data_IF_397559085055
#
_entry.id   IF_397559085055
#
_cell.length_a   1.000
_cell.length_b   1.000
_cell.length_c   1.000
_cell.angle_alpha   90.00
_cell.angle_beta   90.00
_cell.angle_gamma   90.00
#
_symmetry.space_group_name_H-M   'P 1'
#
loop_
_entity.id
_entity.type
_entity.pdbx_description
1 polymer ?
#
# COMPACT_ATOMS: atom_id res chain seq x y z
N UNK A 1 2.92 -17.68 19.20
CA UNK A 1 1.80 -18.13 19.90
C UNK A 1 1.15 -19.29 19.50
N UNK A 2 0.90 -20.34 19.62
CA UNK A 2 0.25 -21.53 19.24
C UNK A 2 -1.20 -20.48 19.53
N UNK A 3 -2.25 -20.36 18.63
CA UNK A 3 -3.51 -20.31 18.87
C UNK A 3 -4.05 -21.80 18.85
N UNK A 4 -4.23 -22.48 20.30
CA UNK A 4 -4.66 -23.32 19.70
C UNK A 4 -6.08 -23.18 20.31
N UNK A 5 -6.90 -23.46 18.60
CA UNK A 5 -7.95 -23.61 18.24
C UNK A 5 -9.27 -22.62 17.92
N UNK A 6 -8.41 -22.05 16.56
CA UNK A 6 -9.27 -21.41 15.96
C UNK A 6 -10.77 -22.24 15.78
N UNK A 7 -10.49 -23.29 15.44
CA UNK A 7 -11.04 -24.37 14.61
C UNK A 7 -13.34 -23.39 15.74
N UNK A 8 -12.87 -23.79 17.01
CA UNK A 8 -14.48 -23.19 18.06
C UNK A 8 -14.83 -22.02 17.44
N UNK A 9 -14.28 -21.22 16.76
CA UNK A 9 -15.02 -19.63 16.29
C UNK A 9 -15.29 -19.60 14.74
N UNK A 10 -15.04 -20.74 14.22
CA UNK A 10 -15.91 -20.96 12.76
C UNK A 10 -15.25 -19.44 11.66
N UNK A 11 -14.86 -19.05 12.35
CA UNK A 11 -14.50 -17.85 11.49
C UNK A 11 -13.42 -16.93 12.03
N UNK A 12 -11.79 -16.17 11.55
CA UNK A 12 -10.99 -15.61 11.95
C UNK A 12 -10.80 -14.77 10.77
N UNK A 13 -11.25 -13.13 11.18
CA UNK A 13 -10.69 -12.41 9.54
C UNK A 13 -9.42 -12.94 9.83
N UNK A 14 -8.34 -12.64 8.36
CA UNK A 14 -7.14 -12.52 8.40
C UNK A 14 -6.21 -11.00 8.74
N UNK A 15 -7.12 -10.22 8.84
CA UNK A 15 -6.89 -8.88 9.02
C UNK A 15 -7.49 -8.32 10.57
N UNK A 16 -7.33 -7.88 11.64
CA UNK A 16 -8.23 -7.61 12.45
C UNK A 16 -8.13 -6.30 13.24
N UNK A 17 -6.81 -5.69 12.90
CA UNK A 17 -6.23 -4.47 13.92
C UNK A 17 -5.42 -4.08 12.61
N UNK A 18 -5.86 -2.51 12.58
CA UNK A 18 -4.99 -1.70 12.11
C UNK A 18 -4.27 -0.51 13.31
N UNK A 19 -3.15 -0.46 12.64
CA UNK A 19 -1.86 0.81 13.69
C UNK A 19 -1.96 1.76 12.68
N UNK A 20 -2.38 2.97 12.92
CA UNK A 20 -2.06 3.78 12.30
C UNK A 20 -0.53 4.90 12.98
N UNK A 21 0.66 5.23 12.47
CA UNK A 21 1.59 5.70 13.30
C UNK A 21 2.37 6.71 12.36
N UNK A 22 3.54 7.41 12.75
CA UNK A 22 3.91 8.55 12.65
C UNK A 22 5.15 7.81 12.71
N UNK A 23 5.70 7.59 11.04
CA UNK A 23 7.91 7.81 10.94
C UNK A 23 8.09 9.19 11.14
N UNK A 24 9.49 9.16 11.26
CA UNK A 24 10.13 10.35 11.75
C UNK A 24 9.98 11.61 10.13
N UNK A 25 9.58 11.24 8.91
CA UNK A 25 9.48 11.79 8.09
C UNK A 25 7.69 12.74 8.04
N UNK A 26 7.43 11.84 9.20
CA UNK A 26 5.27 12.25 8.68
C UNK A 26 5.79 13.91 9.40
N UNK A 27 4.85 14.47 8.48
CA UNK A 27 4.56 16.12 8.84
C UNK A 27 2.92 15.97 9.39
N UNK A 28 2.12 14.91 8.89
CA UNK A 28 0.86 15.20 9.15
C UNK A 28 0.72 13.89 10.23
N UNK A 29 -0.60 13.84 9.99
CA UNK A 29 -1.10 12.86 11.06
C UNK A 29 -0.71 11.70 11.29
N UNK A 30 -0.45 10.52 10.07
CA UNK A 30 0.07 9.15 10.01
C UNK A 30 0.85 9.59 8.78
N UNK A 31 1.43 8.34 8.58
CA UNK A 31 2.27 7.64 7.28
C UNK A 31 2.62 6.83 7.02
N UNK A 32 2.55 6.08 8.17
CA UNK A 32 2.13 4.16 8.56
C UNK A 32 1.10 3.30 8.70
N UNK A 33 0.90 2.36 8.07
CA UNK A 33 -0.34 1.46 8.45
C UNK A 33 0.77 0.20 9.22
N UNK A 34 0.76 -0.44 9.84
CA UNK A 34 1.20 -1.57 10.65
C UNK A 34 -0.11 -2.77 11.22
N UNK A 35 -0.46 -4.14 10.56
CA UNK A 35 -1.75 -5.08 10.50
C UNK A 35 -0.71 -5.87 10.56
N UNK A 36 -1.69 -6.90 11.70
CA UNK A 36 -1.02 -8.51 11.47
C UNK A 36 -1.95 -8.84 10.57
N UNK A 37 -1.31 -9.73 9.82
CA UNK A 37 -1.95 -10.93 9.17
C UNK A 37 -1.45 -12.01 9.57
N UNK A 38 -2.24 -12.66 9.63
CA UNK A 38 -2.57 -14.45 9.57
C UNK A 38 -2.63 -15.73 8.75
N UNK A 39 -1.77 -16.52 8.24
CA UNK A 39 -2.35 -17.73 6.97
C UNK A 39 -1.97 -18.67 7.92
N UNK A 40 -2.07 -19.82 7.31
CA UNK A 40 -1.89 -21.72 7.30
C UNK A 40 -1.13 -21.71 6.18
N UNK A 41 0.03 -21.86 6.37
CA UNK A 41 0.92 -22.45 5.58
C UNK A 41 0.39 -23.67 4.62
N UNK A 42 0.50 -23.93 3.63
CA UNK A 42 0.06 -25.06 2.55
C UNK A 42 0.97 -26.10 2.68
N UNK A 43 2.67 -25.71 2.75
CA UNK A 43 3.14 -26.60 2.74
C UNK A 43 3.64 -27.25 4.64
N UNK A 44 3.06 -26.78 5.52
CA UNK A 44 3.25 -27.30 6.78
C UNK A 44 1.88 -27.58 7.59
N UNK A 45 0.94 -26.95 6.96
CA UNK A 45 0.17 -26.37 8.03
C UNK A 45 -0.17 -25.93 9.50
N UNK A 46 1.31 -25.60 9.47
CA UNK A 46 1.51 -24.34 10.54
C UNK A 46 0.94 -23.00 10.43
N UNK A 47 0.14 -22.28 11.30
CA UNK A 47 0.23 -20.89 11.35
C UNK A 47 1.18 -19.99 11.26
N UNK A 48 1.39 -19.28 10.30
CA UNK A 48 2.17 -17.92 10.27
C UNK A 48 1.52 -17.08 10.36
N UNK A 49 2.47 -15.83 11.62
CA UNK A 49 1.90 -14.87 11.88
C UNK A 49 3.29 -13.90 11.30
N UNK A 50 2.78 -12.73 10.69
CA UNK A 50 3.84 -11.45 10.81
C UNK A 50 2.59 -10.17 10.96
N UNK A 51 3.35 -9.25 11.29
CA UNK A 51 3.24 -7.70 11.35
C UNK A 51 3.51 -6.93 9.50
N UNK A 52 2.95 -6.49 9.11
CA UNK A 52 2.92 -5.57 7.70
C UNK A 52 2.94 -4.70 8.38
N UNK A 53 4.26 -3.58 7.31
CA UNK A 53 3.93 -2.29 7.35
C UNK A 53 3.77 -1.53 6.08
N UNK A 54 3.33 -0.72 6.26
CA UNK A 54 3.29 -0.04 4.90
C UNK A 54 2.88 1.67 4.95
N UNK A 55 4.30 2.24 3.80
CA UNK A 55 4.01 3.88 3.89
C UNK A 55 2.39 4.40 2.92
N UNK A 56 1.93 4.60 3.71
CA UNK A 56 0.23 5.19 3.43
C UNK A 56 0.74 6.82 2.46
N UNK A 57 2.02 7.33 2.73
CA UNK A 57 2.45 8.54 1.86
C UNK A 57 3.61 8.63 0.97
N UNK A 58 2.94 7.34 0.21
CA UNK A 58 4.76 7.10 -0.67
C UNK A 58 5.37 8.41 -1.46
N UNK A 59 6.29 8.49 -1.60
CA UNK A 59 6.61 9.67 -2.85
C UNK A 59 7.60 9.22 -4.21
N UNK A 60 8.01 7.72 -3.88
CA UNK A 60 8.19 7.01 -5.11
C UNK A 60 7.03 7.25 -5.97
N UNK A 61 7.22 7.10 -6.88
CA UNK A 61 6.16 6.76 -8.76
C UNK A 61 6.68 5.78 -9.68
N UNK A 62 5.90 4.78 -9.83
CA UNK A 62 6.03 3.90 -11.06
C UNK A 62 5.29 4.53 -12.33
N UNK A 63 5.27 3.88 -13.13
CA UNK A 63 4.55 3.91 -14.53
C UNK A 63 3.63 2.30 -15.14
N UNK A 64 2.67 2.72 -15.78
CA UNK A 64 2.01 2.05 -16.55
C UNK A 64 2.08 2.56 -18.07
N UNK A 65 2.77 1.48 -18.68
CA UNK A 65 3.21 1.72 -20.30
C UNK A 65 2.49 0.84 -21.41
N UNK A 66 2.17 1.04 -22.46
CA UNK A 66 1.98 -0.25 -23.41
C UNK A 66 3.12 -1.02 -23.59
N UNK A 67 3.11 -2.16 -24.03
CA UNK A 67 4.10 -2.93 -24.21
C UNK A 67 4.39 -3.21 -25.65
N UNK A 68 3.35 -2.75 -26.74
CA UNK A 68 3.06 -3.07 -28.26
C UNK A 68 1.52 -2.12 -28.17
N UNK A 69 1.13 -2.07 -29.70
CA UNK A 69 -0.08 -1.43 -30.26
C UNK A 69 -1.02 -3.01 -30.02
N UNK A 70 -0.88 -4.10 -30.09
CA UNK A 70 -1.33 -5.24 -30.06
C UNK A 70 -2.38 -5.14 -28.33
N UNK A 71 -3.72 -4.63 -28.74
CA UNK A 71 -4.48 -4.78 -27.49
C UNK A 71 -4.75 -5.56 -26.26
N UNK A 72 -4.19 -7.20 -26.76
CA UNK A 72 -4.23 -8.07 -26.24
C UNK A 72 -2.51 -8.11 -25.38
N UNK A 73 -1.79 -7.59 -25.77
CA UNK A 73 -0.78 -7.92 -24.61
C UNK A 73 -0.89 -7.16 -23.70
N UNK A 74 -0.05 -7.48 -22.23
CA UNK A 74 -0.45 -6.87 -20.88
C UNK A 74 0.83 -5.91 -21.03
N UNK A 75 -0.14 -4.94 -20.41
CA UNK A 75 0.97 -3.43 -20.22
C UNK A 75 2.57 -3.99 -19.58
N UNK A 76 3.35 -2.94 -19.66
CA UNK A 76 4.67 -2.76 -18.56
C UNK A 76 3.88 -2.23 -16.86
N UNK A 77 4.21 -2.76 -16.51
CA UNK A 77 4.05 -2.32 -14.93
C UNK A 77 4.94 -1.92 -14.16
N UNK A 78 5.98 -0.95 -13.93
CA UNK A 78 6.84 -1.05 -12.92
C UNK A 78 6.01 0.05 -12.12
N UNK A 79 6.42 -0.58 -10.93
CA UNK A 79 5.91 -0.37 -9.35
C UNK A 79 6.83 1.25 -8.82
N UNK A 80 7.81 1.55 -8.98
CA UNK A 80 9.18 2.46 -9.03
C UNK A 80 9.10 2.04 -7.46
N UNK A 81 9.28 1.00 -6.75
CA UNK A 81 9.41 1.08 -5.11
C UNK A 81 10.87 1.44 -4.85
N UNK A 82 10.64 2.86 -3.82
CA UNK A 82 11.91 3.42 -3.16
C UNK A 82 12.81 4.29 -4.27
N UNK A 83 12.45 4.44 -5.47
CA UNK A 83 12.55 5.93 -6.36
C UNK A 83 12.60 7.04 -6.09
N UNK A 84 11.93 7.12 -4.93
CA UNK A 84 12.29 8.84 -4.25
C UNK A 84 13.78 9.41 -4.28
N UNK A 85 13.93 10.90 -4.82
CA UNK A 85 15.52 10.66 -4.83
C UNK A 85 15.90 10.97 -3.25
N UNK A 86 15.11 11.14 -2.07
CA UNK A 86 15.25 11.86 -0.82
C UNK A 86 15.44 10.72 0.32
N UNK A 87 15.67 9.46 -0.54
CA UNK A 87 15.36 7.74 0.15
C UNK A 87 14.00 8.17 1.19
N UNK A 88 12.61 8.77 1.37
CA UNK A 88 11.51 9.04 2.11
C UNK A 88 10.80 7.48 2.28
N UNK A 89 10.48 6.99 1.04
CA UNK A 89 9.99 5.82 1.71
C UNK A 89 10.58 4.53 2.28
N UNK A 90 12.16 4.56 2.02
CA UNK A 90 12.74 4.03 2.92
C UNK A 90 12.43 4.29 4.09
N UNK A 91 12.99 5.58 5.02
CA UNK A 91 13.11 6.13 5.63
C UNK A 91 11.73 5.60 6.68
N UNK A 92 10.74 5.85 5.72
CA UNK A 92 8.97 5.58 6.98
C UNK A 92 8.94 4.07 6.80
N UNK A 93 9.90 3.14 6.03
CA UNK A 93 9.43 2.04 6.09
C UNK A 93 10.84 1.36 7.08
N UNK A 94 11.34 1.94 7.35
CA UNK A 94 12.37 0.95 8.08
C UNK A 94 12.12 1.57 9.63
N UNK A 95 11.40 3.11 9.89
CA UNK A 95 10.74 3.53 11.27
C UNK A 95 9.87 2.66 11.29
N UNK A 96 8.76 1.91 10.59
CA UNK A 96 7.62 1.16 10.86
C UNK A 96 8.18 -0.04 11.26
N UNK A 97 9.44 -0.91 10.53
CA UNK A 97 9.71 -2.29 10.47
C UNK A 97 10.64 -2.17 12.45
N UNK A 98 10.99 -1.10 12.49
CA UNK A 98 11.43 -0.81 14.11
C UNK A 98 10.55 -0.89 15.44
N UNK A 99 9.81 0.13 14.78
CA UNK A 99 8.08 -0.25 15.68
C UNK A 99 8.05 -1.29 15.57
N UNK A 100 7.20 -1.94 14.47
CA UNK A 100 6.76 -3.35 14.39
C UNK A 100 7.69 -4.41 15.41
N UNK A 101 8.74 -4.20 15.54
CA UNK A 101 9.53 -4.82 16.09
C UNK A 101 9.71 -4.65 17.38
N UNK A 102 10.08 -3.40 18.05
CA UNK A 102 9.79 -3.19 19.59
C UNK A 102 7.77 -3.58 19.70
N UNK A 103 6.75 -3.82 18.83
CA UNK A 103 5.78 -4.52 18.99
C UNK A 103 5.41 -5.49 19.99
N UNK A 104 6.21 -6.07 18.48
CA UNK A 104 6.33 -7.92 18.82
C UNK A 104 7.47 -8.40 20.03
N UNK A 105 8.01 -7.57 20.39
CA UNK A 105 9.34 -7.44 21.50
C UNK A 105 8.39 -7.56 23.13
N UNK A 106 7.22 -7.13 22.85
CA UNK A 106 6.31 -6.89 24.07
C UNK A 106 5.52 -8.24 24.50
N UNK A 107 5.48 -8.34 25.80
CA UNK A 107 4.42 -9.44 26.10
C UNK A 107 2.64 -9.12 25.41
N UNK A 108 1.99 -10.20 24.89
CA UNK A 108 2.27 -11.75 24.78
C UNK A 108 3.18 -11.92 24.12
N UNK A 109 4.15 -11.63 23.20
CA UNK A 109 4.40 -11.79 21.85
C UNK A 109 5.64 -12.04 22.10
N UNK A 110 6.47 -11.79 23.05
CA UNK A 110 7.98 -12.27 23.65
C UNK A 110 8.44 -13.66 23.14
N UNK A 111 9.32 -13.71 22.44
CA UNK A 111 9.96 -15.26 22.35
C UNK A 111 8.63 -16.01 20.99
N UNK A 112 7.84 -15.29 20.60
CA UNK A 112 7.10 -16.46 19.93
C UNK A 112 7.24 -15.74 18.51
N UNK A 113 8.29 -14.85 18.13
CA UNK A 113 8.60 -15.14 16.66
C UNK A 113 10.13 -15.51 16.69
N UNK A 114 11.01 -15.37 15.46
CA UNK A 114 12.38 -16.00 15.32
C UNK A 114 13.47 -15.42 16.08
N UNK A 115 14.95 -15.33 15.12
CA UNK A 115 16.02 -14.28 15.75
C UNK A 115 15.27 -12.65 16.18
N UNK A 116 15.45 -12.05 16.77
CA UNK A 116 14.55 -10.87 17.39
C UNK A 116 15.48 -10.23 16.14
N UNK A 117 14.34 -9.21 15.81
CA UNK A 117 13.95 -8.14 14.98
C UNK A 117 14.57 -7.19 16.27
N UNK A 118 14.57 -6.90 17.42
CA UNK A 118 15.08 -6.06 18.16
C UNK A 118 16.78 -5.88 18.33
N UNK A 119 17.24 -6.87 17.77
CA UNK A 119 18.74 -6.73 17.41
C UNK A 119 19.32 -6.26 16.05
N UNK A 120 18.53 -6.10 15.28
CA UNK A 120 18.95 -5.68 13.85
C UNK A 120 19.40 -4.10 14.37
N UNK A 121 20.38 -3.98 13.75
CA UNK A 121 21.27 -2.44 13.11
C UNK A 121 20.02 -1.39 12.05
N UNK A 122 20.07 -0.74 11.89
CA UNK A 122 19.42 0.52 10.83
C UNK A 122 20.00 0.10 10.03
N UNK A 123 21.49 -0.29 9.62
CA UNK A 123 21.70 -1.06 8.39
C UNK A 123 20.89 -1.88 7.99
N UNK A 124 21.02 -2.67 8.76
CA UNK A 124 20.57 -4.32 8.51
C UNK A 124 18.80 -4.15 8.28
N UNK A 125 18.19 -3.48 8.83
CA UNK A 125 16.74 -3.25 8.40
C UNK A 125 16.60 -2.52 7.23
N UNK A 126 17.34 -1.47 6.97
CA UNK A 126 17.29 -0.91 5.65
C UNK A 126 17.97 -1.95 4.22
N UNK A 127 18.31 -2.85 4.49
CA UNK A 127 18.71 -4.38 3.69
C UNK A 127 17.95 -4.60 3.73
N UNK A 128 17.00 -5.36 4.81
CA UNK A 128 15.60 -5.83 4.49
C UNK A 128 14.59 -5.29 4.08
N UNK A 129 14.63 -4.25 4.24
CA UNK A 129 13.46 -3.26 3.31
C UNK A 129 13.86 -2.76 1.81
N UNK A 130 15.20 -3.13 1.55
CA UNK A 130 14.91 -3.13 -0.04
C UNK A 130 14.75 -4.08 -0.39
N UNK A 131 14.89 -5.25 0.20
CA UNK A 131 14.86 -6.82 -0.26
C UNK A 131 13.24 -7.50 0.00
N UNK A 132 12.53 -6.75 0.78
CA UNK A 132 11.19 -7.49 1.13
C UNK A 132 10.29 -6.34 0.43
N UNK A 133 10.49 -4.84 0.24
CA UNK A 133 9.10 -3.92 -0.47
C UNK A 133 8.69 -4.55 -1.41
N UNK A 134 7.17 -4.44 -1.60
CA UNK A 134 6.19 -4.96 -2.33
C UNK A 134 5.23 -4.26 -2.11
N UNK A 135 3.62 -5.16 -2.99
CA UNK A 135 2.55 -4.04 -3.12
C UNK A 135 1.52 -4.71 -1.78
N UNK A 136 0.97 -3.15 -1.68
CA UNK A 136 -0.13 -2.92 -0.56
C UNK A 136 -1.39 -3.12 -1.35
N UNK A 137 -1.60 -3.62 -2.23
CA UNK A 137 -2.62 -3.84 -3.09
C UNK A 137 -4.07 -2.43 -3.37
N UNK A 138 -3.02 -1.49 -3.00
CA UNK A 138 -3.62 -0.22 -3.09
C UNK A 138 -2.90 0.77 -4.30
N UNK A 139 -2.96 0.45 -5.27
CA UNK A 139 -2.22 1.42 -5.95
C UNK A 139 -3.05 2.13 -6.87
N UNK A 140 -2.70 3.74 -7.43
CA UNK A 140 -3.36 4.63 -7.98
C UNK A 140 -2.88 5.60 -8.29
N UNK A 141 -3.51 6.36 -9.00
CA UNK A 141 -2.97 7.42 -9.78
C UNK A 141 -2.29 7.35 -10.76
N UNK A 142 -2.72 6.45 -11.88
CA UNK A 142 -1.64 6.06 -13.21
C UNK A 142 -2.63 6.68 -14.36
N UNK A 143 -3.77 7.20 -14.33
CA UNK A 143 -4.37 8.69 -15.09
C UNK A 143 -4.65 9.56 -14.03
N UNK A 144 -3.95 10.16 -13.24
CA UNK A 144 -4.58 11.02 -12.41
C UNK A 144 -5.34 12.42 -13.02
N UNK A 145 -5.99 12.98 -11.92
CA UNK A 145 -6.34 14.19 -12.10
C UNK A 145 -5.89 15.30 -12.12
N UNK A 146 -5.68 16.23 -12.63
CA UNK A 146 -5.36 17.63 -12.70
C UNK A 146 -5.98 18.65 -13.72
N UNK A 147 -4.99 19.51 -13.98
CA UNK A 147 -5.20 21.14 -14.88
C UNK A 147 -4.90 20.29 -16.06
N UNK A 148 -5.47 20.49 -17.14
CA UNK A 148 -5.29 20.67 -18.66
C UNK A 148 -4.02 21.12 -18.88
N UNK A 149 -3.05 21.77 -18.24
CA UNK A 149 -1.62 22.21 -18.31
C UNK A 149 -1.02 21.28 -17.22
N UNK A 150 -1.08 20.29 -16.74
CA UNK A 150 -0.47 19.60 -16.08
C UNK A 150 -0.21 18.23 -17.13
N UNK A 151 1.23 18.11 -17.26
CA UNK A 151 1.79 17.60 -18.49
C UNK A 151 1.42 15.22 -17.93
N UNK A 152 1.32 15.64 -16.60
CA UNK A 152 1.51 14.22 -15.96
C UNK A 152 -0.30 14.60 -15.51
N UNK A 153 -0.99 15.29 -15.93
CA UNK A 153 -2.12 15.10 -15.88
C UNK A 153 -3.36 14.06 -16.84
N UNK A 154 -3.97 12.90 -16.89
CA UNK A 154 -4.55 12.32 -17.82
C UNK A 154 -6.01 13.00 -18.15
N UNK A 155 -6.71 13.27 -16.82
CA UNK A 155 -8.39 13.67 -16.59
C UNK A 155 -8.26 14.99 -16.14
N UNK A 156 -9.46 15.33 -15.71
CA UNK A 156 -9.74 16.75 -15.14
C UNK A 156 -10.50 15.89 -13.99
N UNK A 157 -11.15 17.20 -13.06
CA UNK A 157 -11.70 16.98 -12.16
C UNK A 157 -13.04 15.66 -12.20
N UNK A 158 -13.68 16.35 -13.53
CA UNK A 158 -14.75 15.04 -13.92
C UNK A 158 -14.55 13.65 -14.51
N UNK A 159 -13.45 13.53 -14.39
CA UNK A 159 -12.49 12.53 -15.10
C UNK A 159 -13.06 11.87 -16.43
N UNK A 160 -13.29 13.20 -17.17
CA UNK A 160 -12.76 12.91 -18.35
C UNK A 160 -11.68 13.18 -18.95
N UNK A 161 -11.33 12.62 -20.00
CA UNK A 161 -9.97 12.52 -20.26
C UNK A 161 -8.97 13.67 -20.89
N UNK A 162 -8.10 14.03 -20.93
CA UNK A 162 -7.77 15.44 -21.21
C UNK A 162 -7.33 15.11 -23.20
N UNK A 163 -8.11 15.84 -23.94
CA UNK A 163 -8.28 15.98 -25.62
C UNK A 163 -8.65 15.16 -26.05
N UNK A 164 -9.45 14.75 -25.57
CA UNK A 164 -10.60 13.52 -26.10
C UNK A 164 -11.70 14.14 -25.70
N UNK A 165 -13.24 13.78 -26.65
CA UNK A 165 -14.46 13.36 -26.45
C UNK A 165 -15.02 12.50 -26.18
N UNK A 166 -15.76 12.21 -25.22
CA UNK A 166 -16.65 10.91 -24.98
C UNK A 166 -16.08 9.47 -24.31
N UNK A 167 -14.84 10.10 -23.30
CA UNK A 167 -13.60 9.41 -22.60
C UNK A 167 -14.03 9.88 -21.23
N UNK A 168 -14.08 8.81 -20.46
CA UNK A 168 -13.78 8.85 -18.91
C UNK A 168 -13.05 8.10 -17.66
N UNK A 169 -13.09 8.18 -17.16
CA UNK A 169 -12.24 7.34 -16.36
C UNK A 169 -12.40 7.78 -15.13
N UNK A 170 -13.33 6.77 -14.15
CA UNK A 170 -13.94 6.61 -12.88
C UNK A 170 -13.39 5.38 -11.87
N UNK A 171 -11.94 5.15 -11.55
CA UNK A 171 -11.24 4.25 -10.73
C UNK A 171 -10.60 4.98 -10.05
N UNK A 172 -9.87 4.28 -8.92
CA UNK A 172 -8.39 4.66 -8.02
C UNK A 172 -7.21 5.08 -8.95
N UNK A 173 -7.38 4.89 -10.12
CA UNK A 173 -6.23 5.57 -10.77
C UNK A 173 -6.24 7.06 -11.34
N UNK A 174 -7.35 8.01 -10.94
CA UNK A 174 -7.59 8.88 -11.02
C UNK A 174 -7.43 9.89 -9.88
N UNK A 175 -6.90 9.45 -8.62
CA UNK A 175 -6.32 9.92 -7.50
C UNK A 175 -5.24 10.63 -7.97
N UNK A 176 -5.24 12.28 -7.46
CA UNK A 176 -3.88 12.72 -7.35
C UNK A 176 -2.95 12.33 -6.36
N UNK A 177 -3.02 11.80 -5.71
CA UNK A 177 -2.28 11.49 -4.42
C UNK A 177 -3.13 10.08 -4.14
N UNK A 178 -2.10 8.90 -3.51
CA UNK A 178 -2.43 7.92 -2.65
C UNK A 178 -3.05 8.43 -1.73
N UNK A 179 -4.09 7.82 -1.00
CA UNK A 179 -4.78 8.01 -0.18
C UNK A 179 -4.71 7.35 1.23
N UNK A 180 -4.43 8.00 2.68
CA UNK A 180 -3.98 7.61 3.58
C UNK A 180 -4.59 6.50 3.92
N UNK A 181 -5.15 5.39 3.09
CA UNK A 181 -6.31 4.61 3.38
C UNK A 181 -6.72 3.39 2.65
N UNK A 182 -7.24 2.78 2.58
CA UNK A 182 -7.25 1.45 2.25
C UNK A 182 -8.52 1.87 0.61
N UNK A 183 -7.84 1.82 -0.82
CA UNK A 183 -8.42 2.35 -1.64
C UNK A 183 -9.83 2.22 -1.94
N UNK A 184 -10.78 1.05 -1.56
CA UNK A 184 -11.88 0.72 -1.84
C UNK A 184 -13.17 1.38 -1.79
N UNK A 185 -13.35 2.04 -0.45
CA UNK A 185 -14.20 2.66 -0.11
C UNK A 185 -13.88 4.21 -0.46
N UNK A 186 -13.01 4.70 -1.10
CA UNK A 186 -12.80 5.87 -1.35
C UNK A 186 -12.95 5.83 -3.13
N UNK A 187 -12.75 4.75 -4.02
CA UNK A 187 -13.19 4.31 -5.70
C UNK A 187 -14.21 4.25 -5.76
N UNK A 188 -14.86 3.54 -4.90
CA UNK A 188 -16.47 3.39 -4.84
C UNK A 188 -17.20 4.80 -4.93
N UNK A 189 -16.87 5.92 -3.58
CA UNK A 189 -17.78 6.67 -3.17
C UNK A 189 -17.18 7.61 -4.95
N UNK A 190 -15.99 7.97 -5.16
CA UNK A 190 -15.28 8.48 -6.54
C UNK A 190 -16.04 8.10 -7.81
N UNK A 191 -16.44 6.75 -7.99
CA UNK A 191 -17.46 6.21 -9.03
C UNK A 191 -18.82 6.54 -8.97
N UNK A 192 -19.54 6.56 -7.82
CA UNK A 192 -20.79 6.99 -7.95
C UNK A 192 -20.86 8.92 -8.21
N UNK A 193 -19.72 9.48 -7.38
CA UNK A 193 -19.98 10.85 -7.97
C UNK A 193 -19.69 11.23 -9.72
N UNK A 194 -18.85 10.56 -9.77
CA UNK A 194 -18.44 10.90 -11.29
C UNK A 194 -20.06 10.38 -12.35
N UNK A 195 -20.23 9.08 -11.87
CA UNK A 195 -21.26 8.75 -12.55
C UNK A 195 -22.57 9.42 -12.49
N UNK A 196 -22.75 10.57 -11.55
CA UNK A 196 -23.80 11.11 -11.55
C UNK A 196 -23.80 12.33 -12.19
N UNK A 197 -22.74 12.89 -12.81
CA UNK A 197 -22.05 13.60 -13.84
C UNK A 197 -22.51 13.84 -14.85
N UNK A 198 -21.84 12.18 -15.36
CA UNK A 198 -21.78 11.67 -16.79
C UNK A 198 -23.38 11.35 -17.63
N UNK A 199 -23.98 11.03 -16.55
CA UNK A 199 -25.51 10.96 -16.80
C UNK A 199 -26.11 12.20 -17.10
N UNK A 200 -25.94 13.51 -16.48
CA UNK A 200 -26.63 14.63 -16.93
C UNK A 200 -26.22 15.16 -18.27
#
# INVERSE_FOLDING_TARGET
TRMTDASSRGWLPDEQTLVKARSSRCAEAFDLHLYAVSGRSPATGIWDYMVCVACVEPWSHGTVTLASTNPKDAPVIDHGFLSDPDDHDLDVLADGVELAAGLLATAPFTGSFGPSLETLSREEIVEFVRAAVGIYYHPAGSCRMGSADDPLAVVGPDGRVHGLDNLWVCDASIFPRVMRANTNLPAAMLAEHLASTITQ
#
